data_IF_401476868746
#
_entry.id   IF_401476868746
#
_cell.length_a   1.000
_cell.length_b   1.000
_cell.length_c   1.000
_cell.angle_alpha   90.00
_cell.angle_beta   90.00
_cell.angle_gamma   90.00
#
_symmetry.space_group_name_H-M   'P 1'
#
loop_
_entity.id
_entity.type
_entity.pdbx_description
1 polymer ?
#
# COMPACT_ATOMS: atom_id res chain seq x y z
N UNK A 1 43.89 15.89 -14.67
CA UNK A 1 43.22 15.23 -16.30
C UNK A 1 42.44 16.00 -16.83
N UNK A 2 43.30 16.32 -17.95
CA UNK A 2 42.50 17.34 -19.06
C UNK A 2 41.79 16.38 -19.68
N UNK A 3 40.57 17.26 -19.89
CA UNK A 3 39.63 16.12 -21.25
C UNK A 3 39.76 17.35 -22.44
N UNK A 4 40.04 16.13 -23.45
CA UNK A 4 39.77 16.56 -25.10
C UNK A 4 38.48 16.71 -25.36
N UNK A 5 38.18 17.74 -25.88
CA UNK A 5 36.91 17.47 -26.57
C UNK A 5 37.18 16.56 -28.14
N UNK A 6 36.24 15.43 -28.44
CA UNK A 6 36.18 15.22 -29.63
C UNK A 6 34.67 15.07 -30.15
N UNK A 7 34.33 16.10 -30.79
CA UNK A 7 33.04 15.43 -31.63
C UNK A 7 33.05 14.72 -32.71
N UNK A 8 32.44 13.59 -32.75
CA UNK A 8 32.11 13.01 -33.89
C UNK A 8 30.54 12.08 -34.23
N UNK A 9 29.98 12.53 -35.10
CA UNK A 9 28.99 12.68 -35.64
C UNK A 9 28.95 11.38 -36.90
N UNK A 10 28.42 10.30 -36.95
CA UNK A 10 28.01 10.01 -38.13
C UNK A 10 26.96 8.47 -37.97
N UNK A 11 25.92 8.36 -38.13
CA UNK A 11 24.86 7.68 -38.98
C UNK A 11 24.41 6.05 -38.23
N UNK A 12 22.84 5.96 -38.38
CA UNK A 12 22.13 4.94 -38.19
C UNK A 12 22.62 3.77 -38.86
N UNK A 13 22.94 2.47 -39.08
CA UNK A 13 22.09 1.53 -39.41
C UNK A 13 22.20 0.12 -38.61
N UNK A 14 20.45 -0.02 -38.36
CA UNK A 14 19.74 -1.44 -37.74
C UNK A 14 19.81 -2.20 -38.61
N UNK A 15 20.65 -3.48 -38.51
CA UNK A 15 20.66 -4.50 -39.15
C UNK A 15 19.37 -5.52 -38.51
N UNK A 16 18.39 -5.76 -39.12
CA UNK A 16 17.42 -6.19 -38.37
C UNK A 16 17.42 -8.04 -39.53
N UNK A 17 18.15 -8.42 -38.22
CA UNK A 17 18.21 -9.96 -38.30
C UNK A 17 16.87 -10.70 -38.37
N UNK A 18 16.08 -11.04 -39.17
CA UNK A 18 14.91 -12.08 -38.91
C UNK A 18 14.48 -12.91 -38.62
N UNK A 19 14.45 -13.59 -37.22
CA UNK A 19 14.33 -15.05 -36.67
C UNK A 19 13.07 -15.06 -36.57
N UNK A 20 12.46 -15.74 -37.90
CA UNK A 20 11.00 -16.15 -38.06
C UNK A 20 10.44 -17.06 -36.57
N UNK A 21 9.92 -16.48 -35.53
CA UNK A 21 8.71 -17.65 -34.99
C UNK A 21 7.08 -17.20 -35.46
N UNK A 22 6.42 -18.40 -36.19
CA UNK A 22 5.47 -18.49 -36.68
C UNK A 22 4.36 -18.38 -35.44
N UNK A 23 3.63 -17.48 -35.00
CA UNK A 23 2.32 -17.71 -34.00
C UNK A 23 1.02 -16.60 -34.75
N UNK A 24 0.07 -16.96 -34.56
CA UNK A 24 -1.08 -16.22 -35.56
C UNK A 24 -0.93 -14.81 -34.55
N UNK A 25 -1.35 -13.87 -35.53
CA UNK A 25 -1.37 -12.62 -35.00
C UNK A 25 -2.82 -12.31 -34.84
N UNK A 26 -3.14 -12.58 -33.87
CA UNK A 26 -4.27 -11.84 -33.75
C UNK A 26 -4.92 -10.37 -33.99
N UNK A 27 -5.66 -9.90 -34.55
CA UNK A 27 -5.21 -8.35 -34.85
C UNK A 27 -5.97 -7.52 -34.36
N UNK A 28 -4.67 -6.97 -33.11
CA UNK A 28 -5.06 -5.75 -32.26
C UNK A 28 -5.37 -4.55 -33.08
N UNK A 29 -5.89 -4.19 -34.31
CA UNK A 29 -6.46 -2.66 -33.60
C UNK A 29 -5.87 -1.47 -32.61
N UNK A 30 -4.91 -0.53 -32.56
CA UNK A 30 -4.51 0.34 -31.06
C UNK A 30 -5.99 0.62 -30.76
N UNK A 31 -6.85 1.07 -29.58
CA UNK A 31 -7.93 1.00 -29.54
C UNK A 31 -7.81 2.77 -29.65
N UNK A 32 -9.09 3.37 -30.13
CA UNK A 32 -9.08 4.41 -30.50
C UNK A 32 -9.15 5.54 -29.46
N UNK A 33 -9.08 6.84 -29.65
CA UNK A 33 -8.88 8.11 -28.05
C UNK A 33 -9.66 7.86 -27.54
N UNK A 34 -11.30 7.29 -28.22
CA UNK A 34 -12.49 7.98 -27.86
C UNK A 34 -12.96 6.26 -26.42
N UNK A 35 -12.41 5.11 -27.22
CA UNK A 35 -12.10 4.03 -26.63
C UNK A 35 -11.31 3.68 -24.90
N UNK A 36 -9.94 4.68 -25.21
CA UNK A 36 -9.32 4.50 -24.28
C UNK A 36 -9.87 5.57 -23.32
N UNK A 37 -10.44 6.71 -23.68
CA UNK A 37 -11.12 7.77 -23.06
C UNK A 37 -12.17 6.84 -22.01
N UNK A 38 -12.99 6.38 -22.53
CA UNK A 38 -13.88 5.49 -21.61
C UNK A 38 -13.65 4.15 -20.38
N UNK A 39 -12.43 3.39 -21.12
CA UNK A 39 -11.18 2.60 -20.22
C UNK A 39 -11.40 3.16 -19.03
N UNK A 40 -10.14 4.63 -19.77
CA UNK A 40 -10.04 5.40 -17.81
C UNK A 40 -10.94 6.06 -17.27
N UNK A 41 -12.01 6.50 -17.55
CA UNK A 41 -13.38 6.80 -17.23
C UNK A 41 -13.90 5.76 -15.90
N UNK A 42 -14.06 4.67 -16.83
CA UNK A 42 -14.90 3.88 -15.75
C UNK A 42 -13.30 2.95 -14.98
N UNK A 43 -12.66 3.20 -15.12
CA UNK A 43 -11.04 2.84 -13.58
C UNK A 43 -11.01 3.95 -12.97
N UNK A 44 -11.52 5.16 -13.66
CA UNK A 44 -11.77 6.19 -12.60
C UNK A 44 -12.56 6.09 -11.28
N UNK A 45 -13.57 5.36 -12.17
CA UNK A 45 -14.95 5.67 -11.21
C UNK A 45 -14.72 4.62 -9.76
N UNK A 46 -15.37 5.35 -8.43
CA UNK A 46 -15.61 4.51 -7.50
C UNK A 46 -16.52 3.76 -7.78
N UNK A 47 -16.13 2.56 -7.00
CA UNK A 47 -16.67 0.89 -7.04
C UNK A 47 -16.97 0.84 -5.49
N UNK A 48 -17.57 -0.75 -5.53
CA UNK A 48 -17.95 -0.93 -3.93
C UNK A 48 -16.66 -1.25 -3.28
N UNK A 49 -15.59 -1.35 -3.28
CA UNK A 49 -14.04 -1.65 -2.38
C UNK A 49 -13.87 0.29 -2.03
N UNK A 50 -14.51 0.79 -2.93
CA UNK A 50 -14.58 2.50 -2.64
C UNK A 50 -15.51 2.92 -1.50
N UNK A 51 -16.76 2.16 -1.52
CA UNK A 51 -17.73 2.36 -0.95
C UNK A 51 -17.76 2.46 0.56
N UNK A 52 -16.91 0.61 0.54
CA UNK A 52 -16.65 -0.31 1.83
C UNK A 52 -15.09 1.30 2.58
N UNK A 53 -14.44 1.62 2.02
CA UNK A 53 -13.60 2.15 2.44
C UNK A 53 -14.68 3.69 3.23
N UNK A 54 -15.26 4.17 1.87
CA UNK A 54 -15.62 5.31 2.68
C UNK A 54 -16.61 5.08 3.88
N UNK A 55 -17.59 3.82 3.84
CA UNK A 55 -17.89 3.50 5.47
C UNK A 55 -17.22 3.59 6.58
N UNK A 56 -15.86 3.95 6.07
CA UNK A 56 -14.69 3.95 7.78
C UNK A 56 -14.14 5.44 7.95
N UNK A 57 -15.11 6.23 7.73
CA UNK A 57 -15.16 8.02 7.24
C UNK A 57 -15.28 7.81 8.43
N UNK A 58 -14.65 9.26 10.00
CA UNK A 58 -15.13 9.67 11.28
C UNK A 58 -13.69 9.47 11.92
N UNK A 59 -14.16 9.81 13.16
CA UNK A 59 -13.40 9.69 14.38
C UNK A 59 -13.15 8.48 15.26
N UNK A 60 -11.70 7.77 15.44
CA UNK A 60 -11.77 6.23 16.19
C UNK A 60 -11.20 6.02 17.21
N UNK A 61 -10.93 5.90 17.99
CA UNK A 61 -9.79 5.56 19.62
C UNK A 61 -9.20 4.20 18.99
N UNK A 62 -7.92 4.01 18.93
CA UNK A 62 -7.18 2.66 19.10
C UNK A 62 -6.65 2.65 20.18
N UNK A 63 -6.41 0.96 20.60
CA UNK A 63 -5.90 0.25 21.48
C UNK A 63 -4.54 -0.51 20.63
N UNK A 64 -3.64 -0.04 20.87
CA UNK A 64 -2.67 -0.59 20.37
C UNK A 64 -1.48 -1.66 21.15
N UNK A 65 -1.28 -2.74 20.48
CA UNK A 65 -0.29 -3.55 20.94
C UNK A 65 0.96 -4.04 20.26
N UNK A 66 2.61 -3.86 20.60
CA UNK A 66 3.68 -3.70 19.19
C UNK A 66 4.19 -4.64 20.92
N UNK A 67 5.10 -5.46 19.80
CA UNK A 67 5.82 -6.85 20.19
C UNK A 67 7.36 -6.60 19.61
N UNK A 68 8.17 -6.20 20.03
CA UNK A 68 9.79 -6.31 19.68
C UNK A 68 10.77 -7.52 19.88
N UNK A 69 9.97 -8.49 20.68
CA UNK A 69 10.60 -9.58 21.00
C UNK A 69 9.26 -10.63 21.32
N UNK A 70 8.97 -12.07 19.95
CA UNK A 70 7.82 -12.33 20.22
C UNK A 70 7.41 -13.50 21.58
N UNK A 71 8.91 -13.21 22.47
CA UNK A 71 8.39 -14.45 23.51
C UNK A 71 8.52 -13.27 25.07
N UNK A 72 8.33 -12.29 24.68
CA UNK A 72 7.84 -10.77 25.80
C UNK A 72 6.76 -10.60 25.60
N UNK A 73 6.02 -10.27 26.57
CA UNK A 73 4.91 -8.87 27.04
C UNK A 73 4.93 -8.26 25.75
N UNK A 74 3.23 -7.55 25.04
CA UNK A 74 3.33 -6.28 24.37
C UNK A 74 4.01 -5.32 25.03
N UNK A 75 4.38 -3.90 24.14
CA UNK A 75 4.28 -2.43 24.97
C UNK A 75 2.63 -2.19 24.59
N UNK A 76 1.51 -1.94 25.52
CA UNK A 76 0.61 -1.36 25.12
C UNK A 76 -0.03 0.01 24.95
N UNK A 77 -0.79 0.79 24.05
CA UNK A 77 -0.67 2.24 23.78
C UNK A 77 -1.72 2.55 23.40
N UNK A 78 -2.49 3.51 23.15
CA UNK A 78 -3.96 4.42 23.10
C UNK A 78 -3.40 5.24 21.95
N UNK A 79 -4.52 5.65 21.09
CA UNK A 79 -4.57 6.16 20.09
C UNK A 79 -5.84 7.15 19.74
N UNK A 80 -5.84 7.73 18.62
CA UNK A 80 -6.78 8.53 17.97
C UNK A 80 -6.52 8.80 16.64
N UNK A 81 -7.46 7.89 15.82
CA UNK A 81 -7.73 8.29 14.11
C UNK A 81 -8.46 9.01 13.55
N UNK A 82 -8.12 9.93 13.03
CA UNK A 82 -9.34 10.58 12.44
C UNK A 82 -9.43 10.02 10.67
N UNK A 83 -10.79 9.44 9.84
CA UNK A 83 -10.38 8.90 8.66
C UNK A 83 -11.10 9.55 8.03
N UNK A 84 -10.75 9.95 6.48
CA UNK A 84 -11.21 10.77 5.28
C UNK A 84 -11.02 10.14 4.14
N UNK A 85 -12.10 9.98 3.36
CA UNK A 85 -11.78 10.42 1.35
C UNK A 85 -11.44 11.22 1.07
N UNK A 86 -10.29 11.23 0.04
CA UNK A 86 -9.68 12.28 -0.54
C UNK A 86 -10.19 11.93 -1.70
N UNK A 87 -10.06 13.16 -2.93
CA UNK A 87 -10.19 13.23 -3.98
C UNK A 87 -11.88 12.29 -4.80
N UNK A 88 -12.64 12.90 -4.52
CA UNK A 88 -13.76 12.47 -4.38
C UNK A 88 -14.32 10.89 -4.16
N UNK A 89 -13.51 10.33 -3.17
CA UNK A 89 -14.42 8.80 -2.93
C UNK A 89 -13.16 8.29 -3.43
N UNK A 90 -11.84 8.33 -3.54
CA UNK A 90 -10.69 7.94 -4.57
C UNK A 90 -9.75 7.01 -3.88
N UNK A 91 -9.68 7.86 -2.76
CA UNK A 91 -8.72 7.20 -1.55
C UNK A 91 -8.93 7.35 -0.32
N UNK A 92 -8.81 6.62 0.64
CA UNK A 92 -8.74 6.77 2.67
C UNK A 92 -7.63 7.38 2.79
N UNK A 93 -7.94 8.28 3.67
CA UNK A 93 -6.62 8.57 4.06
C UNK A 93 -6.80 8.67 5.66
N UNK A 94 -6.04 7.88 6.57
CA UNK A 94 -6.09 7.84 8.07
C UNK A 94 -5.00 8.67 9.18
N UNK A 95 -4.70 9.86 9.73
CA UNK A 95 -4.46 10.58 10.17
C UNK A 95 -4.29 10.14 11.91
N UNK A 96 -3.22 9.37 11.86
CA UNK A 96 -3.01 8.48 13.17
C UNK A 96 -2.24 9.39 14.53
N UNK A 97 -2.57 9.68 16.00
CA UNK A 97 -1.97 10.22 16.37
C UNK A 97 -1.94 8.99 17.87
N UNK A 98 -0.67 8.86 18.27
CA UNK A 98 -0.48 8.15 19.59
C UNK A 98 0.92 7.82 20.69
N UNK A 99 1.35 6.84 20.75
CA UNK A 99 2.36 7.37 21.34
C UNK A 99 3.43 5.76 21.27
N UNK A 100 4.51 5.81 21.00
CA UNK A 100 5.77 4.72 20.44
C UNK A 100 6.64 4.99 21.20
N UNK A 101 6.82 4.08 22.31
CA UNK A 101 8.20 3.80 23.33
C UNK A 101 8.08 5.13 24.34
N UNK A 102 7.02 5.70 24.25
CA UNK A 102 6.77 6.49 25.62
C UNK A 102 6.85 8.22 24.64
N UNK A 103 7.41 7.94 23.06
CA UNK A 103 7.11 9.38 23.00
C UNK A 103 5.82 9.54 21.94
N UNK A 104 5.82 10.67 22.03
CA UNK A 104 4.60 11.06 20.92
C UNK A 104 4.59 10.26 19.78
N UNK A 105 3.97 9.62 18.87
CA UNK A 105 3.92 9.14 17.27
C UNK A 105 2.90 10.26 16.20
N UNK A 106 2.98 10.28 15.05
CA UNK A 106 1.82 10.75 14.37
C UNK A 106 2.24 10.29 13.20
N UNK A 107 1.29 9.91 12.18
CA UNK A 107 1.13 8.91 11.03
C UNK A 107 0.39 9.13 10.06
N UNK A 108 0.40 9.15 8.57
CA UNK A 108 -0.50 9.13 7.97
C UNK A 108 -0.48 7.75 6.80
N UNK A 109 -1.30 7.04 6.76
CA UNK A 109 -1.80 6.19 6.01
C UNK A 109 -2.41 6.39 5.13
N UNK A 110 -2.33 5.78 3.58
CA UNK A 110 -3.27 6.33 2.38
C UNK A 110 -3.49 4.38 2.38
N UNK A 111 -4.65 4.83 1.73
CA UNK A 111 -5.28 3.28 1.24
C UNK A 111 -6.10 3.55 -0.04
N UNK A 112 -6.04 2.74 -1.45
CA UNK A 112 -7.21 3.19 -2.08
C UNK A 112 -7.30 1.77 -2.80
N UNK A 113 -8.33 1.06 -3.65
CA UNK A 113 -9.07 -0.15 -4.32
C UNK A 113 -8.25 0.40 -5.89
N UNK A 114 -7.20 -0.37 -6.77
CA UNK A 114 -7.15 -0.36 -7.83
C UNK A 114 -7.98 -0.77 -8.80
N UNK A 115 -8.59 -0.29 -9.84
CA UNK A 115 -9.54 -0.72 -10.67
C UNK A 115 -9.08 -1.34 -11.89
N UNK A 116 -7.60 -0.69 -11.92
CA UNK A 116 -7.12 -1.37 -13.44
C UNK A 116 -6.12 -2.66 -12.55
N UNK A 117 -5.73 -2.77 -11.39
CA UNK A 117 -4.71 -3.83 -10.87
C UNK A 117 -5.88 -4.68 -10.19
N UNK A 118 -6.95 -4.26 -9.80
CA UNK A 118 -7.70 -5.34 -8.98
C UNK A 118 -7.11 -5.51 -7.71
N UNK A 119 -6.61 -4.63 -6.95
CA UNK A 119 -5.90 -4.63 -5.86
C UNK A 119 -6.32 -3.52 -4.80
N UNK A 120 -5.89 -3.56 -3.54
CA UNK A 120 -5.53 -2.26 -2.70
C UNK A 120 -3.85 -2.15 -2.75
N UNK A 121 -3.80 -0.79 -2.96
CA UNK A 121 -2.32 0.10 -2.36
C UNK A 121 -2.40 0.59 -1.58
N UNK A 122 -1.22 0.52 -0.84
CA UNK A 122 -0.98 1.32 0.24
C UNK A 122 0.12 2.22 0.66
N UNK A 123 0.13 3.41 1.25
CA UNK A 123 1.56 3.66 1.43
C UNK A 123 1.02 4.76 3.31
N UNK A 124 2.31 4.51 4.01
CA UNK A 124 2.32 4.80 5.47
C UNK A 124 3.78 6.10 5.40
N UNK A 125 3.47 7.01 5.63
CA UNK A 125 4.25 7.61 6.58
C UNK A 125 3.98 7.93 7.36
N UNK A 126 5.60 8.27 8.54
CA UNK A 126 5.34 8.56 9.85
C UNK A 126 6.36 9.83 10.75
N UNK A 127 5.98 10.19 11.76
CA UNK A 127 6.93 11.25 12.73
C UNK A 127 8.40 10.91 12.83
N UNK A 128 8.61 9.07 12.77
CA UNK A 128 10.08 8.55 13.44
C UNK A 128 10.81 8.28 12.17
N UNK A 129 10.34 8.05 11.12
CA UNK A 129 11.13 7.99 9.79
C UNK A 129 10.98 9.11 8.61
N UNK A 130 12.02 9.29 7.52
CA UNK A 130 11.97 9.16 6.10
C UNK A 130 11.60 8.37 5.46
N UNK A 131 11.65 7.00 5.33
CA UNK A 131 10.92 6.77 4.50
C UNK A 131 9.89 6.41 3.74
N UNK A 132 9.14 6.15 2.67
CA UNK A 132 7.71 5.52 2.42
C UNK A 132 7.41 4.59 2.62
N UNK A 133 6.80 3.79 3.34
CA UNK A 133 6.43 2.38 3.11
C UNK A 133 5.68 2.32 2.33
N UNK A 134 5.33 1.13 1.56
CA UNK A 134 4.42 0.66 0.84
C UNK A 134 3.97 -0.64 0.75
N UNK A 135 2.83 -0.89 1.30
CA UNK A 135 1.98 -2.39 0.24
C UNK A 135 1.09 -2.69 -0.24
N UNK A 136 0.66 -4.05 -0.77
CA UNK A 136 -0.61 -3.67 -1.85
C UNK A 136 -0.87 -5.34 -1.30
N UNK A 137 -2.25 -5.30 -1.90
CA UNK A 137 -2.69 -7.05 -1.80
C UNK A 137 -4.54 -6.63 -2.12
N UNK A 138 -5.17 -7.81 -1.27
CA UNK A 138 -6.39 -8.38 -1.71
C UNK A 138 -7.16 -8.61 -1.23
N UNK A 139 -8.96 -8.66 -0.88
CA UNK A 139 -9.52 -8.81 0.10
C UNK A 139 -10.26 -10.33 -0.09
N UNK A 140 -10.93 -10.92 1.00
CA UNK A 140 -11.72 -11.97 1.05
C UNK A 140 -12.86 -11.28 0.16
N UNK A 141 -14.04 -12.61 -0.47
CA UNK A 141 -14.98 -12.36 -0.72
C UNK A 141 -15.99 -11.54 -0.72
N UNK A 142 -16.33 -11.45 0.88
CA UNK A 142 -16.55 -10.52 1.31
C UNK A 142 -16.40 -8.97 1.24
N UNK A 143 -15.35 -8.63 0.90
CA UNK A 143 -14.53 -7.55 1.20
C UNK A 143 -13.89 -7.09 2.39
N UNK A 144 -14.21 -7.67 3.41
CA UNK A 144 -14.17 -7.81 4.97
C UNK A 144 -12.52 -8.42 5.74
N UNK A 145 -11.94 -8.53 5.06
CA UNK A 145 -10.41 -9.03 5.36
C UNK A 145 -9.56 -8.72 4.69
N UNK A 146 -9.10 -7.19 4.06
CA UNK A 146 -8.13 -7.24 2.82
C UNK A 146 -6.81 -7.50 4.35
N UNK A 147 -5.77 -8.77 2.83
CA UNK A 147 -4.38 -8.57 3.63
C UNK A 147 -3.48 -8.11 2.41
N UNK A 148 -2.55 -7.23 2.85
CA UNK A 148 -1.58 -6.84 2.60
C UNK A 148 -0.27 -7.35 2.35
N UNK A 149 0.85 -7.11 1.87
CA UNK A 149 2.17 -6.98 1.88
C UNK A 149 3.30 -5.98 1.45
N UNK A 150 3.97 -6.19 2.03
CA UNK A 150 4.98 -4.96 1.67
C UNK A 150 6.72 -5.50 2.41
N UNK A 151 7.90 -4.27 1.88
CA UNK A 151 9.34 -5.09 2.33
C UNK A 151 9.36 -3.60 2.45
N UNK A 152 10.33 -3.24 3.44
CA UNK A 152 11.08 -1.91 3.44
C UNK A 152 12.94 -2.27 3.69
N UNK A 153 13.80 -1.94 3.67
CA UNK A 153 15.33 -1.51 3.81
C UNK A 153 15.38 -1.70 5.25
N UNK A 154 16.32 -2.52 5.45
CA UNK A 154 16.49 -2.33 7.22
C UNK A 154 18.21 -1.63 7.29
N UNK A 155 18.26 -1.10 8.54
CA UNK A 155 19.47 -0.70 9.01
C UNK A 155 20.76 -1.46 8.95
N UNK A 156 21.77 -1.58 8.45
CA UNK A 156 22.69 -2.96 8.31
C UNK A 156 22.56 -3.32 7.51
N UNK A 157 21.50 -3.34 6.34
CA UNK A 157 21.30 -3.40 5.19
C UNK A 157 20.65 -5.13 4.96
N UNK A 158 20.03 -5.57 3.78
CA UNK A 158 18.39 -6.30 3.81
C UNK A 158 17.38 -5.64 3.92
N UNK A 159 16.28 -6.70 4.10
CA UNK A 159 14.96 -6.06 3.91
C UNK A 159 14.26 -7.20 4.86
N UNK A 160 13.42 -6.17 5.75
CA UNK A 160 12.03 -6.65 6.71
C UNK A 160 10.64 -6.80 5.26
N UNK A 161 10.30 -8.09 5.50
CA UNK A 161 9.28 -8.33 5.05
C UNK A 161 8.17 -8.42 6.09
N UNK A 162 6.88 -7.76 5.32
CA UNK A 162 5.64 -7.75 6.30
C UNK A 162 4.38 -8.45 5.39
N UNK A 163 3.39 -8.62 6.22
CA UNK A 163 2.07 -8.88 5.93
C UNK A 163 1.33 -8.40 6.63
N UNK A 164 0.15 -7.40 6.73
CA UNK A 164 -1.12 -7.19 7.41
C UNK A 164 -2.27 -7.27 6.96
N UNK A 165 -3.39 -7.78 8.12
CA UNK A 165 -4.15 -8.15 7.88
C UNK A 165 -5.50 -6.95 8.52
N UNK A 166 -5.76 -6.56 7.80
CA UNK A 166 -7.13 -5.34 8.38
C UNK A 166 -8.59 -6.08 7.98
N UNK A 167 -9.43 -6.21 9.24
CA UNK A 167 -10.24 -7.02 9.17
C UNK A 167 -11.29 -6.01 9.59
N UNK A 168 -12.57 -5.28 8.66
CA UNK A 168 -13.83 -4.70 9.23
C UNK A 168 -14.57 -5.14 9.56
N UNK A 169 -14.64 -5.39 10.85
CA UNK A 169 -15.62 -6.17 11.70
C UNK A 169 -16.87 -6.00 11.76
N UNK A 170 -17.21 -4.27 11.64
CA UNK A 170 -18.77 -3.62 11.55
C UNK A 170 -18.60 -2.43 11.39
N UNK A 171 -19.39 -1.54 11.00
CA UNK A 171 -19.40 -0.35 11.20
C UNK A 171 -18.57 0.40 12.41
N UNK A 172 -18.54 0.02 13.35
CA UNK A 172 -17.80 0.83 14.53
C UNK A 172 -16.42 0.08 14.78
N UNK A 173 -16.49 -0.98 14.63
CA UNK A 173 -15.10 -2.06 15.22
C UNK A 173 -14.20 -2.21 13.55
N UNK A 174 -12.82 -2.34 13.78
CA UNK A 174 -12.15 -2.89 13.15
C UNK A 174 -10.89 -3.17 13.86
N UNK A 175 -10.00 -4.03 12.93
CA UNK A 175 -8.84 -4.94 13.28
C UNK A 175 -7.60 -4.94 12.68
N UNK A 176 -6.32 -4.12 12.79
CA UNK A 176 -5.65 -4.80 12.11
C UNK A 176 -4.36 -5.27 12.85
N UNK A 177 -3.82 -6.42 12.16
CA UNK A 177 -2.57 -7.08 12.36
C UNK A 177 -1.57 -7.25 11.40
N UNK A 178 -0.08 -6.76 11.88
CA UNK A 178 0.90 -6.87 11.27
C UNK A 178 2.03 -8.39 12.05
N UNK A 179 2.41 -8.16 10.86
CA UNK A 179 3.33 -9.55 10.35
C UNK A 179 4.95 -8.40 10.18
N UNK A 180 5.75 -9.39 10.61
CA UNK A 180 7.01 -9.32 10.00
C UNK A 180 8.33 -10.25 10.18
N UNK A 181 9.36 -10.38 9.02
CA UNK A 181 10.32 -11.15 8.73
C UNK A 181 11.46 -10.58 8.85
N UNK A 182 12.10 -10.77 9.49
CA UNK A 182 13.80 -10.03 9.44
C UNK A 182 14.41 -11.38 8.82
N UNK A 183 15.09 -10.86 7.52
CA UNK A 183 15.74 -11.52 6.86
C UNK A 183 15.71 -12.82 6.05
N UNK A 184 14.29 -12.84 6.18
CA UNK A 184 13.74 -14.45 5.65
C UNK A 184 14.04 -15.34 6.52
N UNK A 185 13.83 -14.84 8.13
CA UNK A 185 13.48 -15.56 9.23
C UNK A 185 12.62 -16.10 9.23
N UNK A 186 11.82 -16.30 10.42
CA UNK A 186 10.49 -16.69 10.87
C UNK A 186 9.79 -15.51 10.91
N UNK A 187 8.65 -15.54 10.75
CA UNK A 187 7.21 -14.58 10.82
C UNK A 187 6.73 -14.82 11.99
N UNK A 188 6.76 -13.28 12.30
CA UNK A 188 6.64 -12.78 13.63
C UNK A 188 5.19 -11.61 14.10
N UNK A 189 4.63 -11.77 14.99
CA UNK A 189 3.55 -10.76 15.01
C UNK A 189 4.49 -9.85 15.94
N UNK A 190 3.99 -8.54 15.31
CA UNK A 190 4.66 -7.42 15.76
C UNK A 190 3.53 -6.35 16.23
N UNK A 191 2.46 -6.16 15.47
CA UNK A 191 1.70 -5.23 15.74
C UNK A 191 -0.09 -5.44 16.08
N UNK A 192 -0.91 -5.11 16.81
CA UNK A 192 -2.32 -5.36 17.03
C UNK A 192 -2.98 -4.21 17.30
N UNK A 193 -3.69 -3.95 15.90
CA UNK A 193 -4.27 -2.12 16.41
C UNK A 193 -6.18 -2.90 16.55
N UNK A 194 -6.85 -2.50 17.72
CA UNK A 194 -7.81 -2.61 17.52
C UNK A 194 -8.67 -1.05 17.92
N UNK A 195 -9.39 -0.49 16.66
CA UNK A 195 -10.11 0.89 16.40
C UNK A 195 -11.46 0.91 16.46
N UNK A 196 -11.94 1.29 17.25
CA UNK A 196 -13.36 1.80 17.98
C UNK A 196 -13.47 2.98 17.55
N UNK A 197 -14.71 3.20 17.07
CA UNK A 197 -15.37 4.24 16.30
C UNK A 197 -15.63 5.16 17.53
N UNK A 198 -15.49 6.64 17.43
CA UNK A 198 -16.24 7.54 18.56
C UNK A 198 -17.23 7.76 18.73
N UNK A 199 -17.88 7.95 19.88
CA UNK A 199 -19.14 8.24 19.91
C UNK A 199 -19.73 9.54 19.73
#
# INVERSE_FOLDING_TARGET
>A
MKYSHFALVIWFSIILTTGAIAGDPKSGKPMSPEEMMEVYTKLATPGEQHKLLASLTGSWVTKTKEWMDPHKPPVESTGSVNIKMLLEGRFLQQEITGSMHGKPHTGIWTIAYDNLLKQYVSTWIDSMSTGIFTMEGTATADGKTITLTGRHAEAGGGHMSHRAIWTIVDSNNQEFIMYGTHHGGEEMKMLEVIYTRKQ
#
